data_IF_868472140832
#
_entry.id   IF_868472140832
#
_cell.length_a   1.000
_cell.length_b   1.000
_cell.length_c   1.000
_cell.angle_alpha   90.00
_cell.angle_beta   90.00
_cell.angle_gamma   90.00
#
_symmetry.space_group_name_H-M   'P 1'
#
loop_
_entity.id
_entity.type
_entity.pdbx_description
1 polymer ?
#
# COMPACT_ATOMS: atom_id res chain seq x y z
N UNK A 1 10.65 32.34 -45.70
CA UNK A 1 11.30 31.61 -44.83
C UNK A 1 9.86 30.83 -43.73
N UNK A 2 9.74 29.88 -43.62
CA UNK A 2 8.09 29.59 -42.81
C UNK A 2 8.67 29.21 -41.67
N UNK A 3 8.35 29.76 -40.57
CA UNK A 3 8.42 29.26 -39.26
C UNK A 3 7.73 28.04 -39.09
N UNK A 4 8.03 26.69 -38.24
CA UNK A 4 7.33 25.99 -38.07
C UNK A 4 7.34 25.63 -36.57
N UNK A 5 5.83 26.02 -36.15
CA UNK A 5 5.33 25.66 -34.76
C UNK A 5 5.50 24.23 -34.27
N UNK A 6 6.21 24.24 -33.37
CA UNK A 6 6.34 23.24 -32.41
C UNK A 6 5.01 23.11 -31.17
N UNK A 7 4.32 22.18 -31.58
CA UNK A 7 3.24 21.54 -30.45
C UNK A 7 3.97 21.16 -29.50
N UNK A 8 4.12 21.82 -28.30
CA UNK A 8 4.46 21.08 -26.70
C UNK A 8 3.54 19.77 -26.31
N UNK A 9 4.07 18.95 -26.63
CA UNK A 9 3.22 17.81 -25.76
C UNK A 9 3.33 18.09 -23.99
N UNK A 10 2.32 18.16 -23.45
CA UNK A 10 2.21 18.50 -22.27
C UNK A 10 2.87 17.22 -21.19
N UNK A 11 4.53 17.30 -20.94
CA UNK A 11 4.80 16.18 -19.69
C UNK A 11 4.68 16.09 -18.67
N UNK A 12 3.50 15.61 -18.30
CA UNK A 12 3.15 15.21 -16.70
C UNK A 12 4.40 15.94 -15.85
N UNK A 13 5.02 16.39 -15.31
CA UNK A 13 6.30 16.41 -14.10
C UNK A 13 5.20 16.31 -13.23
N UNK A 14 6.40 14.85 -12.93
CA UNK A 14 6.10 14.02 -12.17
C UNK A 14 6.77 14.96 -11.08
N UNK A 15 6.80 15.45 -9.75
CA UNK A 15 7.50 15.76 -8.87
C UNK A 15 8.11 14.89 -8.31
N UNK A 16 9.41 14.42 -8.48
CA UNK A 16 10.49 13.69 -7.76
C UNK A 16 11.12 14.35 -6.64
N UNK A 17 9.79 14.54 -5.31
CA UNK A 17 10.71 14.68 -4.47
C UNK A 17 12.10 14.11 -4.13
N UNK A 18 13.35 14.48 -4.41
CA UNK A 18 14.45 13.75 -3.90
C UNK A 18 14.69 14.47 -2.64
N UNK A 19 14.53 13.73 -1.61
CA UNK A 19 15.12 13.95 -0.62
C UNK A 19 16.63 13.49 -0.52
N UNK A 20 17.37 14.51 -0.55
CA UNK A 20 18.91 14.18 -0.08
C UNK A 20 19.15 13.49 1.08
N UNK A 21 20.21 12.17 1.07
CA UNK A 21 20.23 11.59 1.98
C UNK A 21 21.60 12.43 3.50
N UNK A 22 21.14 12.98 3.82
CA UNK A 22 22.09 13.84 5.20
C UNK A 22 21.73 13.74 6.74
N UNK A 23 22.50 12.95 7.37
CA UNK A 23 23.11 12.55 9.01
C UNK A 23 21.57 13.52 9.46
N UNK A 24 20.55 13.36 9.93
CA UNK A 24 19.44 14.19 10.85
C UNK A 24 19.19 15.29 10.65
N UNK A 25 18.75 15.08 9.42
CA UNK A 25 17.41 15.96 8.60
C UNK A 25 16.68 16.18 9.75
N UNK A 26 16.46 17.49 10.16
CA UNK A 26 15.17 17.84 11.18
C UNK A 26 13.74 17.53 10.54
N UNK A 27 13.44 16.17 11.02
CA UNK A 27 12.26 15.65 10.16
C UNK A 27 11.04 16.83 9.93
N UNK A 28 9.96 17.44 9.17
CA UNK A 28 9.08 18.51 9.01
C UNK A 28 7.84 17.75 8.81
N UNK A 29 7.01 18.89 9.65
CA UNK A 29 5.66 18.74 9.08
C UNK A 29 5.13 18.92 7.64
N UNK A 30 4.50 17.74 7.13
CA UNK A 30 4.26 17.26 5.67
C UNK A 30 2.64 17.32 5.69
N UNK A 31 2.05 18.60 4.92
CA UNK A 31 0.54 18.18 4.79
C UNK A 31 0.52 17.82 3.68
N UNK A 32 -0.30 16.70 2.89
CA UNK A 32 -0.53 16.11 1.70
C UNK A 32 -1.98 16.71 0.99
N UNK A 33 -2.10 17.80 0.45
CA UNK A 33 -3.96 18.32 0.17
C UNK A 33 -4.38 17.10 -0.96
N UNK A 34 -2.95 17.40 -2.05
CA UNK A 34 -3.13 17.03 -3.35
C UNK A 34 -2.74 15.17 -3.67
N UNK A 35 -3.30 14.12 -4.29
CA UNK A 35 -2.77 12.67 -4.04
C UNK A 35 -1.64 12.68 -5.16
N UNK A 36 -0.23 11.87 -3.80
CA UNK A 36 0.62 11.92 -4.41
C UNK A 36 1.07 10.63 -3.82
N UNK A 37 2.24 10.07 -4.58
CA UNK A 37 2.91 8.75 -4.44
C UNK A 37 4.12 8.54 -4.03
N UNK A 38 4.31 8.24 -2.94
CA UNK A 38 5.84 7.45 -2.95
C UNK A 38 6.20 6.50 -3.46
N UNK A 39 7.51 6.06 -3.46
CA UNK A 39 7.67 4.63 -4.08
C UNK A 39 8.37 3.91 -2.70
N UNK A 40 8.75 2.80 -2.68
CA UNK A 40 9.23 2.13 -2.05
C UNK A 40 9.87 2.61 -1.83
N UNK A 41 10.23 3.07 0.38
CA UNK A 41 11.59 3.49 0.87
C UNK A 41 11.58 3.80 2.00
N UNK A 42 12.18 4.56 2.77
CA UNK A 42 11.48 4.86 4.21
C UNK A 42 12.07 6.93 4.01
N UNK A 43 10.67 7.18 4.50
CA UNK A 43 10.40 8.54 4.97
C UNK A 43 10.25 8.84 6.55
N UNK A 44 10.69 10.21 6.94
CA UNK A 44 10.61 10.48 7.77
C UNK A 44 9.59 12.32 8.29
N UNK A 45 8.98 12.03 9.17
CA UNK A 45 8.49 13.63 9.00
C UNK A 45 8.29 13.60 10.81
N UNK A 46 7.75 15.23 11.08
CA UNK A 46 7.73 15.28 11.98
C UNK A 46 6.28 14.77 12.26
N UNK A 47 4.89 15.62 11.66
CA UNK A 47 3.91 15.22 11.25
C UNK A 47 3.59 15.15 9.98
N UNK A 48 2.87 14.02 9.36
CA UNK A 48 2.69 13.48 8.07
C UNK A 48 1.18 13.92 8.23
N UNK A 49 0.51 14.63 7.65
CA UNK A 49 -1.39 14.96 7.94
C UNK A 49 -1.90 14.48 5.91
N UNK A 50 -2.81 13.63 6.14
CA UNK A 50 -3.19 13.28 4.56
C UNK A 50 -4.77 14.13 4.42
N UNK A 51 -5.21 15.56 3.71
CA UNK A 51 -6.02 15.74 4.30
C UNK A 51 -6.81 16.43 2.70
N UNK A 52 -7.67 17.42 2.60
CA UNK A 52 -8.27 17.50 1.53
C UNK A 52 -9.04 16.20 0.64
N UNK A 53 -9.57 15.58 1.13
CA UNK A 53 -9.94 14.27 0.49
C UNK A 53 -8.57 13.32 -0.64
N UNK A 54 -7.54 13.82 -0.31
CA UNK A 54 -6.44 13.33 -0.94
C UNK A 54 -6.36 11.51 -0.75
N UNK A 55 -5.72 11.30 -1.50
CA UNK A 55 -4.64 10.23 -1.57
C UNK A 55 -3.05 10.19 -1.49
N UNK A 56 -2.39 9.48 -0.45
CA UNK A 56 -1.22 8.94 -0.16
C UNK A 56 -1.05 7.82 -0.94
N UNK A 57 -0.90 7.77 -2.12
CA UNK A 57 -0.14 6.09 -2.49
C UNK A 57 0.99 5.82 -2.13
N UNK A 58 0.90 4.47 -1.36
CA UNK A 58 2.36 4.03 -1.34
C UNK A 58 2.56 2.84 -1.93
N UNK A 59 3.41 2.56 -2.49
CA UNK A 59 4.12 1.69 -3.66
C UNK A 59 4.71 1.02 -3.06
N UNK A 60 4.53 -0.71 -4.02
CA UNK A 60 5.50 -1.56 -3.57
C UNK A 60 6.66 -1.83 -4.33
N UNK A 61 7.63 -2.77 -4.28
CA UNK A 61 8.17 -3.24 -5.28
C UNK A 61 8.86 -4.76 -5.25
N UNK A 62 7.62 -5.77 -6.07
CA UNK A 62 8.19 -7.05 -5.56
C UNK A 62 9.80 -7.42 -6.00
N UNK A 63 10.41 -6.61 -6.98
CA UNK A 63 12.13 -6.92 -7.20
C UNK A 63 13.32 -6.29 -6.33
N UNK A 64 12.31 -5.56 -5.41
CA UNK A 64 13.72 -4.84 -3.67
C UNK A 64 13.75 -6.05 -3.10
N UNK A 65 14.67 -5.87 -2.93
CA UNK A 65 15.91 -6.60 -2.01
C UNK A 65 15.09 -5.86 -0.44
N UNK A 66 15.14 -6.91 1.24
CA UNK A 66 14.58 -6.21 1.88
C UNK A 66 13.31 -6.03 2.03
N UNK A 67 12.62 -5.26 2.72
CA UNK A 67 10.98 -4.39 2.71
C UNK A 67 11.10 -4.05 1.21
N UNK A 68 9.93 -4.31 0.76
CA UNK A 68 9.50 -4.49 -0.13
C UNK A 68 8.33 -3.07 -0.42
N UNK A 69 7.91 -2.66 0.60
CA UNK A 69 7.16 -1.40 0.61
C UNK A 69 7.22 -0.34 1.03
N UNK A 70 6.57 0.91 1.69
CA UNK A 70 6.48 2.31 1.96
C UNK A 70 6.69 2.09 3.56
N UNK A 71 7.42 2.40 4.68
CA UNK A 71 8.03 3.03 6.18
C UNK A 71 8.06 4.18 5.74
N UNK A 72 7.04 4.74 6.90
CA UNK A 72 6.79 6.11 7.40
C UNK A 72 6.93 6.11 8.66
N UNK A 73 8.32 6.84 9.03
CA UNK A 73 8.98 7.38 10.19
C UNK A 73 8.06 8.39 10.95
N UNK A 74 7.55 8.53 11.75
CA UNK A 74 6.70 9.76 12.32
C UNK A 74 6.75 10.18 13.13
N UNK A 75 6.73 11.31 14.01
CA UNK A 75 6.01 12.00 15.82
C UNK A 75 4.70 11.75 16.20
N UNK A 76 3.93 12.52 14.22
CA UNK A 76 2.11 11.99 14.41
C UNK A 76 1.83 11.67 13.03
N UNK A 77 0.91 11.16 12.72
CA UNK A 77 0.28 10.52 11.57
C UNK A 77 -1.14 11.00 11.80
N UNK A 78 -1.85 12.21 10.29
CA UNK A 78 -3.36 12.33 10.67
C UNK A 78 -3.74 12.20 9.29
N UNK A 79 -4.76 11.28 9.14
CA UNK A 79 -6.00 11.34 8.06
C UNK A 79 -6.95 11.60 8.46
N UNK A 80 -7.25 12.69 7.47
CA UNK A 80 -8.57 12.99 7.66
C UNK A 80 -9.56 12.86 7.30
N UNK A 81 -11.22 12.93 7.67
CA UNK A 81 -11.64 12.43 6.90
C UNK A 81 -12.05 12.43 5.28
N UNK A 82 -12.27 11.41 4.93
CA UNK A 82 -12.84 11.48 3.16
C UNK A 82 -10.96 11.56 2.68
N UNK A 83 -9.94 11.21 3.49
CA UNK A 83 -8.72 11.14 2.92
C UNK A 83 -8.10 9.90 3.07
N UNK A 84 -7.25 9.57 2.49
CA UNK A 84 -6.44 8.21 2.48
C UNK A 84 -5.24 8.02 2.45
N UNK A 85 -4.32 6.85 3.47
CA UNK A 85 -3.50 5.98 2.85
C UNK A 85 -3.20 5.47 2.00
N UNK A 86 -3.31 4.43 1.27
CA UNK A 86 -3.19 3.68 0.03
C UNK A 86 -2.41 2.93 -0.49
N UNK A 87 -1.99 1.69 0.46
CA UNK A 87 -1.07 0.51 -0.55
C UNK A 87 -1.81 -0.50 -1.62
N UNK A 88 -3.27 -0.09 -2.00
CA UNK A 88 -4.45 -0.92 -2.69
C UNK A 88 -3.33 -1.12 -3.87
N UNK A 89 -3.94 -2.83 -4.05
CA UNK A 89 -3.08 -3.43 -5.48
C UNK A 89 -1.77 -3.08 -5.48
N UNK A 90 -1.46 -1.92 -4.92
CA UNK A 90 0.62 -2.25 -4.87
C UNK A 90 1.53 -3.40 -4.38
N UNK A 91 0.80 -4.60 -4.47
CA UNK A 91 1.53 -5.86 -4.38
C UNK A 91 2.08 -6.74 -5.24
N UNK A 92 2.16 -8.33 -4.86
CA UNK A 92 2.38 -8.84 -6.29
C UNK A 92 1.41 -8.93 -7.28
N UNK A 93 2.10 -8.75 -8.72
CA UNK A 93 1.61 -9.01 -9.98
C UNK A 93 0.15 -10.33 -10.05
N UNK A 94 -0.35 -10.36 -11.14
CA UNK A 94 -1.16 -11.25 -11.22
C UNK A 94 -0.63 -12.50 -11.31
N UNK A 95 -1.19 -13.83 -10.74
CA UNK A 95 -0.16 -15.02 -10.78
C UNK A 95 1.29 -14.91 -9.89
N UNK A 96 1.22 -14.32 -9.27
CA UNK A 96 3.11 -13.64 -8.89
C UNK A 96 2.83 -13.50 -7.31
N UNK A 97 4.03 -14.10 -6.64
CA UNK A 97 4.39 -14.23 -5.21
C UNK A 97 4.13 -15.17 -4.53
N UNK A 98 4.38 -15.38 -2.69
CA UNK A 98 4.71 -16.42 -2.20
C UNK A 98 3.46 -17.30 -2.10
N UNK A 99 2.08 -16.37 -2.24
CA UNK A 99 0.91 -17.05 -1.71
C UNK A 99 0.07 -17.43 -2.83
N UNK A 100 0.46 -16.73 -4.27
CA UNK A 100 0.01 -16.96 -5.95
C UNK A 100 -0.98 -18.44 -5.63
N UNK A 101 -2.05 -18.42 -6.51
CA UNK A 101 -2.51 -19.16 -6.11
C UNK A 101 -2.24 -19.95 -8.10
N UNK A 102 -2.23 -21.55 -7.77
CA UNK A 102 -1.39 -22.48 -9.40
C UNK A 102 -2.23 -21.73 -10.45
N UNK A 103 -0.95 -21.14 -11.27
CA UNK A 103 -1.53 -20.74 -12.74
C UNK A 103 -2.84 -21.73 -13.60
N UNK A 104 -3.07 -23.29 -13.00
CA UNK A 104 -3.83 -23.69 -13.54
C UNK A 104 -5.09 -23.93 -12.88
N UNK A 105 -5.74 -23.18 -11.84
CA UNK A 105 -6.65 -23.41 -11.01
C UNK A 105 -6.82 -21.77 -10.91
N UNK A 106 -7.04 -21.74 -11.18
CA UNK A 106 -8.35 -20.03 -11.87
C UNK A 106 -9.57 -19.88 -11.06
N UNK A 107 -9.79 -20.44 -10.01
CA UNK A 107 -10.76 -20.33 -9.28
C UNK A 107 -10.21 -20.38 -7.17
N UNK A 108 -8.79 -20.36 -7.20
CA UNK A 108 -8.54 -20.56 -6.26
C UNK A 108 -7.87 -18.75 -5.99
N UNK A 109 -7.95 -18.45 -4.86
CA UNK A 109 -7.92 -16.91 -4.13
C UNK A 109 -5.93 -17.28 -3.90
N UNK A 110 -5.12 -15.85 -3.83
CA UNK A 110 -4.08 -15.92 -3.31
C UNK A 110 -3.83 -16.02 -2.12
N UNK A 111 -2.95 -16.05 -1.31
CA UNK A 111 -2.95 -16.73 0.10
C UNK A 111 -1.96 -15.19 0.98
N UNK A 112 -2.21 -14.94 1.90
CA UNK A 112 -1.41 -14.10 2.65
C UNK A 112 -1.56 -14.07 4.47
N UNK A 113 -1.32 -14.34 5.63
CA UNK A 113 -1.68 -14.82 6.39
C UNK A 113 -2.65 -15.72 6.97
N UNK A 114 -3.87 -15.70 6.02
CA UNK A 114 -4.18 -17.66 5.79
C UNK A 114 -4.55 -17.81 4.55
N UNK A 115 -4.79 -19.24 4.58
CA UNK A 115 -5.18 -20.17 3.22
C UNK A 115 -6.39 -19.19 2.33
N UNK A 116 -5.70 -18.84 1.23
CA UNK A 116 -6.54 -18.46 -0.19
C UNK A 116 -7.79 -19.50 -0.28
N UNK A 117 -9.24 -18.85 -0.51
CA UNK A 117 -9.81 -20.72 -0.90
C UNK A 117 -9.03 -21.04 -2.15
N UNK A 118 -9.79 -22.62 -2.03
CA UNK A 118 -9.15 -23.19 -3.59
C UNK A 118 -7.60 -23.47 -3.58
N UNK A 119 -6.73 -22.94 -2.62
CA UNK A 119 -5.34 -22.64 -2.79
C UNK A 119 -4.97 -23.98 -1.52
N UNK A 120 -3.21 -23.99 -1.69
CA UNK A 120 -3.08 -25.21 -1.11
C UNK A 120 -2.83 -24.99 0.59
N UNK A 121 -3.07 -25.72 1.59
CA UNK A 121 -2.78 -24.95 2.99
C UNK A 121 -1.21 -24.65 2.98
N UNK A 122 0.04 -25.10 2.33
CA UNK A 122 1.26 -24.51 2.13
C UNK A 122 1.43 -23.67 1.25
N UNK A 123 0.16 -22.56 1.22
CA UNK A 123 0.84 -21.38 0.30
C UNK A 123 0.54 -19.75 1.08
N UNK A 124 0.42 -20.06 2.38
CA UNK A 124 0.70 -18.82 3.42
C UNK A 124 1.88 -18.80 3.96
N UNK A 125 2.01 -17.19 4.17
CA UNK A 125 3.12 -16.37 4.38
C UNK A 125 2.80 -15.13 5.45
N UNK A 126 4.20 -14.64 5.23
CA UNK A 126 3.98 -13.23 6.73
C UNK A 126 3.91 -13.66 8.02
N UNK A 127 3.77 -12.85 8.75
CA UNK A 127 4.12 -12.87 10.46
C UNK A 127 2.38 -12.10 10.90
N UNK A 128 1.27 -12.99 11.56
CA UNK A 128 0.49 -12.07 12.21
C UNK A 128 0.93 -11.41 13.13
N UNK A 129 1.81 -11.04 13.86
CA UNK A 129 2.62 -10.01 14.68
C UNK A 129 3.12 -9.33 14.32
N UNK A 130 4.25 -9.56 12.96
CA UNK A 130 4.62 -8.50 12.44
C UNK A 130 4.72 -8.99 10.51
N UNK A 131 3.13 -8.33 9.93
CA UNK A 131 3.21 -8.09 8.66
C UNK A 131 4.07 -7.02 8.16
N UNK A 132 5.09 -7.30 7.36
CA UNK A 132 5.79 -6.76 6.44
C UNK A 132 5.92 -7.18 5.06
N UNK A 133 5.14 -7.93 4.50
CA UNK A 133 5.14 -8.44 2.81
C UNK A 133 4.34 -8.00 2.08
N UNK A 134 4.39 -7.87 0.98
CA UNK A 134 3.50 -7.54 -0.16
C UNK A 134 2.10 -8.69 0.18
N UNK A 135 0.99 -8.45 -0.49
CA UNK A 135 0.01 -9.52 -0.58
C UNK A 135 0.25 -9.91 -2.21
N UNK A 136 0.27 -11.22 -1.94
CA UNK A 136 0.18 -12.36 -3.42
C UNK A 136 -0.97 -11.88 -4.08
N UNK A 137 -0.34 -11.97 -6.07
CA UNK A 137 -1.53 -11.52 -6.96
C UNK A 137 -2.23 -12.81 -7.24
N UNK A 138 -3.73 -12.72 -7.37
CA UNK A 138 -4.37 -13.60 -8.04
C UNK A 138 -4.73 -13.54 -9.63
N UNK A 139 -6.00 -12.84 -9.75
CA UNK A 139 -5.99 -12.39 -11.41
C UNK A 139 -5.24 -11.13 -11.03
N UNK A 140 -5.54 -9.78 -9.76
CA UNK A 140 -5.31 -8.53 -9.98
C UNK A 140 -4.07 -9.50 -9.18
N UNK A 141 -3.93 -7.47 -8.92
CA UNK A 141 -2.05 -7.50 -7.88
C UNK A 141 -3.21 -7.24 -6.39
N UNK A 142 -1.62 -8.29 -5.86
CA UNK A 142 -2.27 -7.94 -3.92
C UNK A 142 -2.12 -6.76 -3.45
N UNK A 143 -2.10 -6.84 -2.64
CA UNK A 143 -2.50 -5.31 -1.49
C UNK A 143 -0.88 -4.90 -1.39
N UNK A 144 -0.47 -4.20 -1.16
CA UNK A 144 0.69 -3.62 -0.83
C UNK A 144 1.35 -3.32 0.75
N UNK A 145 2.48 -2.94 1.12
CA UNK A 145 2.72 -3.62 2.23
C UNK A 145 2.90 -1.72 2.65
N UNK A 146 2.74 -1.67 4.11
CA UNK A 146 3.51 -0.25 4.53
C UNK A 146 3.79 -0.58 6.07
N UNK A 147 4.61 0.45 6.73
CA UNK A 147 4.82 0.55 8.04
C UNK A 147 4.93 1.96 8.48
N UNK A 148 3.71 1.94 9.54
CA UNK A 148 3.45 3.55 10.28
C UNK A 148 4.57 3.48 11.08
N UNK A 149 5.85 3.87 11.28
CA UNK A 149 6.29 3.50 12.85
C UNK A 149 6.26 4.97 13.56
N UNK A 150 5.58 5.25 14.28
CA UNK A 150 4.87 6.35 14.58
C UNK A 150 5.18 6.73 16.43
N UNK A 151 5.95 7.66 16.86
CA UNK A 151 6.32 7.73 18.23
C UNK A 151 5.52 8.21 18.87
N UNK A 152 4.51 9.22 18.59
CA UNK A 152 3.41 9.59 19.29
C UNK A 152 1.75 9.20 19.18
N UNK A 153 1.24 10.37 18.07
CA UNK A 153 -0.19 9.69 17.15
C UNK A 153 -0.31 9.39 16.37
N UNK A 154 -1.29 8.21 15.61
CA UNK A 154 -1.54 8.07 14.98
C UNK A 154 -3.02 8.43 14.81
N UNK A 155 -3.71 9.27 14.27
CA UNK A 155 -4.90 9.26 14.36
C UNK A 155 -5.70 9.21 12.79
N UNK A 156 -6.54 8.07 13.20
CA UNK A 156 -7.06 8.06 11.81
C UNK A 156 -8.86 8.26 11.58
N UNK A 157 -8.92 9.15 10.95
CA UNK A 157 -10.64 9.64 10.38
C UNK A 157 -11.60 9.03 9.36
N UNK A 158 -10.16 9.04 8.75
CA UNK A 158 -9.84 8.65 7.18
C UNK A 158 -9.59 6.56 6.71
N UNK A 159 -9.01 6.53 6.12
CA UNK A 159 -9.02 4.98 5.46
C UNK A 159 -7.40 5.08 5.61
N UNK A 160 -7.19 3.98 6.11
CA UNK A 160 -5.61 3.49 5.71
C UNK A 160 -5.70 2.25 5.24
N UNK A 161 -5.35 1.73 4.05
CA UNK A 161 -6.04 0.65 3.32
C UNK A 161 -3.97 -0.07 2.85
N UNK A 162 -4.77 -1.71 2.43
CA UNK A 162 -3.37 -2.00 1.57
C UNK A 162 -4.21 -3.49 1.25
N UNK A 163 -5.54 -2.98 0.16
CA UNK A 163 -6.36 -4.29 -0.04
C UNK A 163 -5.74 -4.59 -1.33
N UNK A 164 -6.03 -5.92 -1.58
CA UNK A 164 -6.23 -6.91 -2.63
C UNK A 164 -6.97 -6.52 -3.91
N UNK A 165 -6.54 -6.84 -5.11
CA UNK A 165 -7.37 -6.63 -6.65
C UNK A 165 -8.31 -8.17 -6.88
N UNK A 166 -9.01 -8.24 -7.39
CA UNK A 166 -9.25 -9.94 -8.40
C UNK A 166 -8.70 -10.88 -8.01
N UNK A 167 -9.06 -11.62 -6.73
CA UNK A 167 -8.85 -13.06 -6.24
C UNK A 167 -7.47 -12.85 -5.90
N UNK A 168 -6.85 -12.09 -5.16
CA UNK A 168 -5.53 -11.62 -4.63
C UNK A 168 -5.62 -11.72 -3.34
N UNK A 169 -4.27 -11.58 -2.88
CA UNK A 169 -4.54 -11.54 -0.89
C UNK A 169 -4.48 -9.78 -0.25
N UNK A 170 -5.12 -9.22 0.39
CA UNK A 170 -4.36 -8.62 0.95
C UNK A 170 -3.13 -8.32 1.05
N UNK A 171 -2.50 -7.31 1.94
CA UNK A 171 -1.25 -6.74 1.56
C UNK A 171 -1.13 -6.66 3.44
N UNK A 172 -0.09 -6.25 4.21
CA UNK A 172 0.45 -5.66 4.93
C UNK A 172 0.36 -3.93 5.64
N UNK A 173 -0.32 -3.96 6.65
CA UNK A 173 -0.24 -2.80 7.62
C UNK A 173 0.12 -3.25 9.38
N UNK A 174 1.21 -2.90 9.30
CA UNK A 174 2.18 -2.85 10.28
C UNK A 174 2.26 -1.31 11.07
N UNK A 175 1.61 -0.71 12.39
CA UNK A 175 1.23 0.22 12.90
C UNK A 175 1.97 0.00 13.99
N UNK A 176 2.37 1.08 14.54
CA UNK A 176 3.23 0.99 16.06
C UNK A 176 2.83 2.58 16.30
N UNK A 177 2.77 2.68 17.19
CA UNK A 177 2.32 4.41 17.90
C UNK A 177 2.02 4.17 19.57
N UNK A 178 2.08 5.48 20.00
CA UNK A 178 1.72 5.21 21.62
C UNK A 178 0.55 5.84 21.62
N UNK A 179 0.05 6.45 20.97
CA UNK A 179 -1.63 6.41 20.84
C UNK A 179 -2.52 6.28 19.54
N UNK A 180 -3.10 5.60 19.35
CA UNK A 180 -4.53 4.92 18.44
C UNK A 180 -5.30 5.60 18.37
N UNK A 181 -6.24 6.68 17.48
CA UNK A 181 -7.21 7.40 17.58
C UNK A 181 -7.72 7.45 16.53
N UNK A 182 -9.11 7.78 16.49
CA UNK A 182 -10.25 8.68 15.40
C UNK A 182 -11.19 7.71 15.26
N UNK A 183 -12.15 7.81 14.20
CA UNK A 183 -13.02 7.11 13.45
C UNK A 183 -13.03 6.23 12.34
N UNK A 184 -12.22 6.47 11.87
CA UNK A 184 -11.26 5.70 10.42
C UNK A 184 -11.34 4.18 10.26
N UNK A 185 -10.67 4.23 9.25
CA UNK A 185 -10.51 1.98 8.83
C UNK A 185 -9.10 1.85 8.35
N UNK A 186 -9.10 0.54 9.02
CA UNK A 186 -7.78 0.40 8.34
C UNK A 186 -8.48 -1.07 7.80
N UNK A 187 -7.90 -1.44 6.70
CA UNK A 187 -8.32 -2.08 5.58
C UNK A 187 -7.18 -3.10 5.04
N UNK A 188 -7.29 -4.36 5.01
CA UNK A 188 -6.17 -5.34 4.71
C UNK A 188 -6.67 -6.70 3.63
N UNK A 189 -7.97 -6.41 3.30
CA UNK A 189 -9.06 -7.33 2.42
C UNK A 189 -7.56 -8.19 1.27
N UNK A 190 -8.06 -9.05 0.63
CA UNK A 190 -7.91 -10.04 -0.28
C UNK A 190 -9.47 -9.13 -1.20
N UNK A 191 -9.02 -9.53 -2.37
CA UNK A 191 -9.98 -9.18 -3.31
C UNK A 191 -10.93 -10.12 -3.94
N UNK A 192 -12.15 -9.45 -4.01
CA UNK A 192 -13.03 -10.57 -5.08
C UNK A 192 -12.83 -11.60 -5.76
N UNK A 193 -14.08 -12.23 -6.20
CA UNK A 193 -13.65 -13.53 -7.30
C UNK A 193 -13.81 -12.82 -8.96
N UNK A 194 -13.05 -13.31 -9.57
CA UNK A 194 -13.58 -12.44 -11.16
C UNK A 194 -14.51 -12.74 -11.61
N UNK A 195 -15.60 -13.83 -11.29
CA UNK A 195 -16.99 -14.57 -11.97
C UNK A 195 -18.10 -15.01 -11.02
N UNK A 196 -18.53 -13.96 -10.36
CA UNK A 196 -20.17 -14.71 -10.54
C UNK A 196 -20.99 -15.83 -9.85
N UNK A 197 -20.28 -16.39 -8.77
CA UNK A 197 -20.91 -17.76 -7.91
C UNK A 197 -19.93 -17.93 -6.54
N UNK A 198 -20.61 -18.32 -5.61
CA UNK A 198 -20.45 -18.86 -4.60
C UNK A 198 -19.10 -17.99 -3.94
N UNK A 199 -19.91 -17.13 -2.46
CA UNK A 199 -19.11 -16.49 -1.60
C UNK A 199 -18.04 -17.52 -0.80
N UNK A 200 -16.96 -17.63 -0.78
CA UNK A 200 -15.80 -17.63 0.20
C UNK A 200 -14.71 -16.35 0.42
N UNK A 201 -14.09 -16.31 1.37
CA UNK A 201 -14.00 -15.31 2.04
C UNK A 201 -12.52 -15.31 1.67
N UNK A 202 -11.86 -13.99 1.16
CA UNK A 202 -10.58 -14.09 1.12
C UNK A 202 -9.69 -14.02 2.26
N UNK A 203 -8.74 -14.76 2.10
CA UNK A 203 -7.66 -15.23 3.12
C UNK A 203 -7.10 -13.77 3.87
#
# INVERSE_FOLDING_TARGET
>A
MHARMYVLTLLTLCVFVTFPMATHATATSTVITTSTTFAPGEYFFDTLRVASSSTLTLQGDPSRSGFKGVIIHANNVVVDDGSSISADAQGYPAGEGPGAPSPTNYSSGASYGGVGNGNTATSTYGSALHPTELGSGGYGFGGGAMQLIVTGTVQNDGRISADGYSASSGGSIYVTAHTLTGTGVFSAMGGALASGGSYHFPG
#
